data_IF_010375024801
#
_entry.id   IF_010375024801
#
_cell.length_a   1.000
_cell.length_b   1.000
_cell.length_c   1.000
_cell.angle_alpha   90.00
_cell.angle_beta   90.00
_cell.angle_gamma   90.00
#
_symmetry.space_group_name_H-M   'P 1'
#
loop_
_entity.id
_entity.type
_entity.pdbx_description
1 polymer ?
#
# COMPACT_ATOMS: atom_id res chain seq x y z
N UNK A 1 -4.94 -2.48 -24.76
CA UNK A 1 -6.29 -2.38 -23.99
C UNK A 1 -6.55 -2.44 -22.75
N UNK A 2 -6.23 -1.26 -21.75
CA UNK A 2 -6.95 -1.28 -20.47
C UNK A 2 -7.86 -1.08 -20.11
N UNK A 3 -8.54 -2.04 -19.25
CA UNK A 3 -10.13 -2.02 -19.63
C UNK A 3 -10.22 -1.34 -18.76
N UNK A 4 -11.68 -0.33 -18.82
CA UNK A 4 -11.83 0.03 -17.73
C UNK A 4 -12.37 -0.54 -16.46
N UNK A 5 -11.73 -0.34 -14.73
CA UNK A 5 -12.13 -1.36 -14.29
C UNK A 5 -12.79 -0.90 -13.56
N UNK A 6 -14.39 -1.15 -13.33
CA UNK A 6 -15.51 -0.84 -12.57
C UNK A 6 -14.62 -1.09 -10.87
N UNK A 7 -14.98 -0.24 -9.77
CA UNK A 7 -14.65 0.25 -8.49
C UNK A 7 -14.84 -0.83 -7.80
N UNK A 8 -16.25 -1.95 -7.82
CA UNK A 8 -15.71 -2.89 -7.47
C UNK A 8 -15.05 -4.01 -7.68
N UNK A 9 -14.74 -4.38 -9.39
CA UNK A 9 -13.88 -5.21 -9.74
C UNK A 9 -12.07 -4.35 -9.21
N UNK A 10 -12.29 -3.77 -9.29
CA UNK A 10 -10.51 -2.62 -8.82
C UNK A 10 -10.63 -3.34 -6.91
N UNK A 11 -12.06 -3.19 -5.92
CA UNK A 11 -11.38 -3.92 -5.12
C UNK A 11 -10.94 -5.10 -4.95
N UNK A 12 -11.80 -5.80 -5.89
CA UNK A 12 -11.88 -7.37 -5.91
C UNK A 12 -10.51 -7.67 -6.58
N UNK A 13 -9.69 -6.74 -7.01
CA UNK A 13 -7.98 -7.33 -7.53
C UNK A 13 -7.23 -6.97 -6.26
N UNK A 14 -7.63 -6.08 -5.97
CA UNK A 14 -6.69 -5.23 -4.42
C UNK A 14 -6.66 -6.35 -3.53
N UNK A 15 -7.80 -6.74 -3.02
CA UNK A 15 -8.35 -7.76 -1.86
C UNK A 15 -7.53 -8.87 -2.76
N UNK A 16 -7.66 -9.41 -4.05
CA UNK A 16 -6.52 -10.56 -4.31
C UNK A 16 -4.96 -10.37 -4.57
N UNK A 17 -4.65 -9.60 -4.39
CA UNK A 17 -3.29 -9.45 -4.99
C UNK A 17 -2.74 -9.09 -3.46
N UNK A 18 -3.40 -8.37 -2.32
CA UNK A 18 -2.88 -8.39 -1.02
C UNK A 18 -3.29 -9.64 0.10
N UNK A 19 -2.80 -10.44 -0.11
CA UNK A 19 -3.08 -11.45 1.14
C UNK A 19 -2.87 -11.38 2.50
N UNK A 20 -2.25 -10.46 2.84
CA UNK A 20 -1.70 -10.64 3.97
C UNK A 20 -2.70 -9.37 4.87
N UNK A 21 -2.81 -8.09 4.15
CA UNK A 21 -4.08 -6.93 4.50
C UNK A 21 -5.12 -7.49 3.61
N UNK A 22 -6.11 -7.23 3.96
CA UNK A 22 -7.66 -6.86 3.64
C UNK A 22 -7.52 -5.42 3.20
N UNK A 23 -7.97 -4.77 1.82
CA UNK A 23 -8.42 -3.31 1.47
C UNK A 23 -10.08 -3.37 1.90
N UNK A 24 -10.52 -2.88 2.74
CA UNK A 24 -12.53 -2.61 2.91
C UNK A 24 -12.55 -1.42 1.79
N UNK A 25 -12.05 -0.55 1.67
CA UNK A 25 -12.66 0.37 0.53
C UNK A 25 -11.49 0.76 -0.38
N UNK A 26 -11.87 1.49 -1.47
CA UNK A 26 -10.86 2.14 -2.53
C UNK A 26 -10.20 3.49 -1.69
N UNK A 27 -10.79 3.59 -1.13
CA UNK A 27 -10.29 4.93 -0.23
C UNK A 27 -9.52 4.84 1.09
N UNK A 28 -9.32 3.31 1.28
CA UNK A 28 -8.30 3.08 2.63
C UNK A 28 -6.85 3.35 1.59
N UNK A 29 -6.32 4.11 2.72
CA UNK A 29 -4.74 4.33 2.24
C UNK A 29 -3.61 3.95 3.01
N UNK A 30 -2.45 3.48 2.32
CA UNK A 30 -1.47 2.79 2.89
C UNK A 30 -0.37 3.29 2.43
N UNK A 31 0.79 3.22 3.42
CA UNK A 31 2.26 4.18 2.79
C UNK A 31 3.10 2.80 2.57
N UNK A 32 3.68 3.44 1.48
CA UNK A 32 4.71 2.58 0.57
C UNK A 32 5.91 2.99 1.51
N UNK A 33 7.00 1.90 2.08
CA UNK A 33 8.22 2.17 3.14
C UNK A 33 9.14 2.32 2.17
N UNK A 34 8.73 2.30 0.92
CA UNK A 34 10.47 2.39 -0.51
C UNK A 34 9.97 3.62 -0.42
N UNK A 35 9.18 4.40 -1.04
CA UNK A 35 9.11 5.84 -1.33
C UNK A 35 8.13 6.54 -0.07
N UNK A 36 8.49 6.17 0.97
CA UNK A 36 7.70 7.16 1.73
C UNK A 36 6.48 7.72 1.59
N UNK A 37 5.60 7.23 0.78
CA UNK A 37 4.34 8.09 0.25
C UNK A 37 3.10 6.76 0.82
N UNK A 38 1.97 8.07 0.69
CA UNK A 38 0.78 7.49 0.97
C UNK A 38 0.09 7.12 -0.48
N UNK A 39 -0.88 6.04 -0.65
CA UNK A 39 -1.33 6.00 -2.16
C UNK A 39 -2.46 4.77 -1.32
N UNK A 40 -3.82 5.37 -2.15
CA UNK A 40 -5.04 4.70 -1.94
C UNK A 40 -5.33 3.96 -3.34
N UNK A 41 -6.27 2.80 -2.62
CA UNK A 41 -6.98 1.51 -3.56
C UNK A 41 -6.87 2.49 -4.94
N UNK A 42 -7.25 3.75 -4.98
CA UNK A 42 -8.01 4.43 -6.29
C UNK A 42 -6.21 4.52 -7.26
N UNK A 43 -4.95 4.85 -6.41
CA UNK A 43 -3.76 5.16 -7.52
C UNK A 43 -3.10 4.23 -7.53
N UNK A 44 -3.48 2.77 -6.45
CA UNK A 44 -2.96 2.09 -7.36
C UNK A 44 -2.33 0.87 -8.61
N UNK A 45 -1.67 0.80 -9.05
CA UNK A 45 -1.02 0.47 -10.73
C UNK A 45 -1.53 -1.01 -10.52
N UNK A 46 -2.08 -1.63 -11.18
CA UNK A 46 -2.70 -2.83 -11.56
C UNK A 46 -1.93 -3.57 -12.66
N UNK A 47 -1.23 -4.21 -12.69
CA UNK A 47 -0.82 -4.86 -14.00
C UNK A 47 -1.03 -6.27 -14.20
N UNK A 48 -1.03 -6.73 -15.54
CA UNK A 48 -1.91 -8.24 -15.40
C UNK A 48 -0.62 -8.72 -15.93
N UNK A 49 -0.39 -9.93 -14.84
CA UNK A 49 0.70 -10.99 -15.29
C UNK A 49 0.65 -12.04 -15.20
N UNK A 50 1.14 -13.21 -16.04
CA UNK A 50 1.34 -14.36 -16.86
C UNK A 50 0.65 -15.50 -15.42
N UNK A 51 1.42 -14.72 -14.53
CA UNK A 51 1.60 -16.45 -13.28
C UNK A 51 0.38 -15.76 -11.97
N UNK A 52 0.25 -14.46 -12.14
CA UNK A 52 -0.92 -14.25 -11.16
C UNK A 52 -1.42 -13.37 -11.95
N UNK A 53 -3.38 -13.03 -11.79
CA UNK A 53 -3.76 -12.67 -12.43
C UNK A 53 -3.87 -11.12 -12.45
N UNK A 54 -3.62 -10.56 -11.14
CA UNK A 54 -2.91 -9.27 -11.08
C UNK A 54 -1.65 -9.16 -10.81
N UNK A 55 -0.96 -8.63 -10.43
CA UNK A 55 0.24 -7.57 -9.98
C UNK A 55 -0.13 -6.01 -9.22
N UNK A 56 0.28 -5.93 -8.31
CA UNK A 56 -0.21 -4.22 -7.28
C UNK A 56 1.08 -3.90 -7.20
N UNK A 57 1.77 -3.02 -7.69
CA UNK A 57 2.48 -1.73 -7.99
C UNK A 57 2.03 -0.34 -7.53
N UNK A 58 3.15 0.52 -6.86
CA UNK A 58 3.13 1.65 -6.38
C UNK A 58 2.99 2.33 -7.44
N UNK A 59 2.05 3.74 -7.78
CA UNK A 59 1.52 4.44 -8.80
C UNK A 59 3.11 5.26 -8.73
N UNK A 60 4.28 5.33 -8.00
CA UNK A 60 5.24 6.36 -7.94
C UNK A 60 6.08 5.73 -8.85
N UNK A 61 6.67 6.73 -10.12
CA UNK A 61 7.54 6.68 -11.20
C UNK A 61 8.57 6.06 -10.51
N UNK A 62 9.24 5.19 -10.95
CA UNK A 62 10.69 4.26 -10.11
C UNK A 62 10.21 3.25 -9.21
N UNK A 63 9.38 3.39 -8.57
CA UNK A 63 9.52 2.90 -7.22
C UNK A 63 8.84 1.33 -7.51
N UNK A 64 9.97 0.39 -7.72
CA UNK A 64 9.35 -1.11 -7.49
C UNK A 64 9.02 -1.70 -6.50
N UNK A 65 7.85 -1.14 -5.84
CA UNK A 65 7.45 -1.50 -4.52
C UNK A 65 6.08 -2.32 -4.71
N UNK A 66 5.42 -3.29 -4.33
CA UNK A 66 4.70 -4.28 -4.48
C UNK A 66 3.36 -4.19 -2.97
N UNK A 67 2.45 -4.57 -3.03
CA UNK A 67 1.60 -5.44 -1.93
C UNK A 67 2.20 -5.38 -0.36
N UNK A 68 3.12 -6.17 -0.69
CA UNK A 68 3.97 -6.49 0.61
C UNK A 68 5.05 -5.11 1.55
N UNK A 69 5.21 -4.53 0.32
CA UNK A 69 6.18 -2.91 1.01
C UNK A 69 4.64 -2.06 1.64
N UNK A 70 3.63 -2.14 1.80
CA UNK A 70 2.82 -1.52 1.86
C UNK A 70 2.22 -1.60 3.51
N UNK A 71 1.79 -0.53 4.01
CA UNK A 71 1.26 -0.33 5.73
C UNK A 71 0.62 0.60 5.52
N UNK A 72 -0.52 0.54 6.79
CA UNK A 72 -1.15 1.01 7.33
C UNK A 72 -0.58 2.68 8.19
N UNK A 73 -0.98 3.35 8.20
CA UNK A 73 -0.27 4.65 8.49
C UNK A 73 0.06 4.67 10.07
N UNK A 74 -1.10 4.46 10.66
CA UNK A 74 -1.58 3.86 12.12
C UNK A 74 0.10 3.06 12.44
N UNK A 75 -0.23 1.87 11.55
CA UNK A 75 1.36 1.03 11.47
C UNK A 75 2.49 1.31 11.82
N UNK A 76 3.08 2.15 11.03
CA UNK A 76 3.95 2.84 10.67
C UNK A 76 4.53 3.67 11.77
N UNK A 77 3.10 4.23 12.70
CA UNK A 77 3.55 5.18 13.67
C UNK A 77 4.23 4.30 14.66
N UNK A 78 3.60 3.41 15.02
CA UNK A 78 3.95 2.43 15.40
C UNK A 78 5.48 1.96 15.96
N UNK A 79 6.15 1.43 14.65
CA UNK A 79 7.46 1.17 14.14
C UNK A 79 8.19 2.41 13.83
N UNK A 80 7.87 3.65 13.89
CA UNK A 80 8.98 4.82 13.87
C UNK A 80 8.61 5.45 15.48
N UNK A 81 8.00 4.77 16.06
CA UNK A 81 7.44 5.76 17.14
C UNK A 81 8.32 5.51 18.77
N UNK A 82 9.39 4.39 18.80
CA UNK A 82 10.41 4.40 19.43
C UNK A 82 11.36 5.22 19.15
N UNK A 83 11.66 6.61 19.52
CA UNK A 83 12.71 7.05 19.80
C UNK A 83 11.89 9.00 19.98
N UNK A 84 10.83 9.43 20.25
CA UNK A 84 10.57 10.59 20.45
C UNK A 84 10.16 11.08 21.85
N UNK A 85 10.95 10.56 22.96
CA UNK A 85 11.19 10.92 24.14
C UNK A 85 12.64 11.39 24.85
N UNK A 86 13.02 11.47 24.20
CA UNK A 86 14.43 12.09 24.91
C UNK A 86 14.27 13.33 25.33
N UNK A 87 13.64 13.19 26.72
CA UNK A 87 13.14 14.67 27.42
C UNK A 87 13.45 13.82 28.68
N UNK A 88 13.41 12.88 29.09
CA UNK A 88 13.82 12.22 30.63
C UNK A 88 15.69 11.99 30.32
N UNK A 89 15.99 13.76 30.49
CA UNK A 89 17.20 13.40 31.35
C UNK A 89 17.21 12.70 32.99
N UNK A 90 18.08 11.89 32.80
CA UNK A 90 18.86 11.51 34.66
C UNK A 90 19.84 11.00 34.37
N UNK A 91 21.07 11.69 34.42
CA UNK A 91 22.31 10.90 34.95
C UNK A 91 22.16 9.64 36.06
#
# INVERSE_FOLDING_TARGET
MQRDLTAEERLKILRAGDKLRTWSSLDDERCCVLCERTLSGWQVEILRDQRSPYLLKCPMSGCGSFALHWFYLGNIADRLGDCQNRADLRC
#
